data_IF_424997813151
#
_entry.id   IF_424997813151
#
_cell.length_a   1.000
_cell.length_b   1.000
_cell.length_c   1.000
_cell.angle_alpha   90.00
_cell.angle_beta   90.00
_cell.angle_gamma   90.00
#
_symmetry.space_group_name_H-M   'P 1'
#
loop_
_entity.id
_entity.type
_entity.pdbx_description
1 polymer ?
#
# COMPACT_ATOMS: atom_id res chain seq x y z
N UNK A 1 16.99 -68.77 21.19
CA UNK A 1 17.76 -69.42 20.26
C UNK A 1 17.62 -69.27 19.01
N UNK A 2 16.80 -68.77 17.76
CA UNK A 2 16.13 -69.25 16.87
C UNK A 2 16.30 -67.62 15.60
N UNK A 3 16.84 -66.50 16.98
CA UNK A 3 16.48 -65.32 16.47
C UNK A 3 18.12 -64.30 15.71
N UNK A 4 18.93 -65.48 15.98
CA UNK A 4 20.61 -65.53 15.60
C UNK A 4 21.05 -65.69 14.41
N UNK A 5 20.26 -66.77 14.21
CA UNK A 5 20.93 -67.52 12.83
C UNK A 5 20.89 -67.16 11.59
N UNK A 6 19.39 -65.68 11.68
CA UNK A 6 18.65 -65.17 10.49
C UNK A 6 19.62 -64.00 9.78
N UNK A 7 20.69 -63.20 10.80
CA UNK A 7 21.16 -62.21 10.93
C UNK A 7 22.46 -62.18 10.38
N UNK A 8 23.23 -63.54 10.42
CA UNK A 8 24.17 -64.21 9.60
C UNK A 8 24.06 -64.68 8.25
N UNK A 9 23.09 -64.67 8.11
CA UNK A 9 22.58 -65.27 6.33
C UNK A 9 22.63 -63.58 5.26
N UNK A 10 22.30 -62.65 6.32
CA UNK A 10 21.88 -61.56 5.24
C UNK A 10 23.98 -60.98 5.20
N UNK A 11 24.18 -60.95 6.39
CA UNK A 11 25.53 -60.30 6.35
C UNK A 11 26.46 -60.97 5.22
N UNK A 12 26.57 -62.41 4.94
CA UNK A 12 27.03 -63.19 4.16
C UNK A 12 26.69 -62.77 2.37
N UNK A 13 25.47 -62.32 2.20
CA UNK A 13 25.16 -62.22 0.55
C UNK A 13 25.19 -60.44 0.91
N UNK A 14 25.37 -59.55 1.40
CA UNK A 14 26.07 -58.14 1.32
C UNK A 14 27.34 -58.17 0.95
N UNK A 15 27.61 -59.30 1.76
CA UNK A 15 29.36 -59.53 1.82
C UNK A 15 29.93 -59.92 0.62
N UNK A 16 29.39 -61.28 -0.15
CA UNK A 16 29.49 -61.33 -1.52
C UNK A 16 28.90 -60.33 -2.64
N UNK A 17 27.87 -59.40 -2.74
CA UNK A 17 27.67 -58.69 -3.55
C UNK A 17 28.87 -57.58 -3.62
N UNK A 18 29.23 -57.27 -2.51
CA UNK A 18 30.52 -56.05 -2.65
C UNK A 18 31.92 -56.62 -2.93
N UNK A 19 32.15 -58.04 -2.97
CA UNK A 19 32.83 -58.72 -3.64
C UNK A 19 32.78 -58.55 -4.85
N UNK A 20 31.71 -59.08 -5.66
CA UNK A 20 31.68 -58.97 -6.82
C UNK A 20 31.62 -57.62 -7.40
N UNK A 21 31.27 -56.63 -6.74
CA UNK A 21 30.95 -54.95 -7.38
C UNK A 21 32.37 -54.62 -7.41
N UNK A 22 33.27 -54.94 -6.13
CA UNK A 22 35.11 -54.41 -6.49
C UNK A 22 35.63 -55.58 -7.39
N UNK A 23 35.13 -56.66 -7.84
CA UNK A 23 36.39 -57.66 -8.79
C UNK A 23 35.61 -56.88 -10.34
N UNK A 24 34.80 -56.03 -10.51
CA UNK A 24 33.95 -55.95 -11.81
C UNK A 24 34.57 -54.23 -12.23
N UNK A 25 34.94 -53.45 -10.44
CA UNK A 25 35.20 -52.27 -10.92
C UNK A 25 36.64 -52.65 -11.27
N UNK A 26 37.47 -53.86 -10.99
CA UNK A 26 38.96 -53.94 -11.41
C UNK A 26 39.28 -54.18 -12.97
N UNK A 27 38.40 -54.71 -13.23
CA UNK A 27 38.78 -54.89 -14.96
C UNK A 27 38.23 -53.65 -15.95
N UNK A 28 38.43 -51.97 -15.30
CA UNK A 28 38.45 -51.33 -16.29
C UNK A 28 39.77 -51.29 -17.16
N UNK A 29 39.90 -51.77 -18.23
CA UNK A 29 41.15 -51.75 -19.05
C UNK A 29 42.18 -49.93 -18.94
N UNK A 30 42.60 -50.02 -18.81
CA UNK A 30 43.58 -48.67 -18.39
C UNK A 30 43.09 -48.18 -20.38
N UNK A 31 43.30 -46.70 -20.15
CA UNK A 31 42.47 -46.11 -21.73
C UNK A 31 43.88 -46.50 -22.33
N UNK A 32 43.00 -47.11 -23.76
CA UNK A 32 44.23 -47.53 -24.47
C UNK A 32 45.48 -46.02 -25.14
N UNK A 33 46.47 -46.45 -24.62
CA UNK A 33 47.21 -45.17 -25.00
C UNK A 33 47.15 -44.77 -26.60
N UNK A 34 46.73 -45.44 -27.29
CA UNK A 34 45.98 -45.05 -28.49
C UNK A 34 44.90 -43.61 -28.68
N UNK A 35 44.09 -44.16 -27.38
CA UNK A 35 42.87 -42.79 -27.82
C UNK A 35 43.58 -41.54 -26.72
N UNK A 36 44.35 -41.51 -25.81
CA UNK A 36 45.01 -40.53 -25.26
C UNK A 36 45.80 -39.85 -26.54
N UNK A 37 46.63 -40.33 -26.95
CA UNK A 37 47.48 -39.66 -28.11
C UNK A 37 46.48 -39.39 -29.42
N UNK A 38 45.42 -39.78 -29.93
CA UNK A 38 44.47 -39.73 -30.58
C UNK A 38 43.85 -38.05 -30.29
N UNK A 39 43.32 -37.98 -28.75
CA UNK A 39 42.93 -36.84 -28.13
C UNK A 39 43.50 -35.77 -28.00
N UNK A 40 44.94 -35.79 -28.05
CA UNK A 40 45.81 -34.38 -27.99
C UNK A 40 46.25 -34.20 -29.36
N UNK A 41 46.18 -35.31 -30.43
CA UNK A 41 46.61 -34.74 -31.67
C UNK A 41 45.22 -33.73 -32.17
N UNK A 42 43.84 -34.19 -32.06
CA UNK A 42 42.78 -33.69 -32.17
C UNK A 42 42.61 -32.23 -31.51
N UNK A 43 42.92 -32.08 -30.06
CA UNK A 43 42.88 -30.81 -29.18
C UNK A 43 43.72 -29.99 -30.03
N UNK A 44 45.14 -30.53 -30.42
CA UNK A 44 46.56 -30.05 -30.88
C UNK A 44 45.75 -28.60 -32.22
N UNK A 45 45.50 -30.08 -33.18
CA UNK A 45 44.41 -29.26 -34.37
C UNK A 45 43.45 -28.40 -34.28
N UNK A 46 42.50 -28.27 -33.16
CA UNK A 46 41.18 -27.70 -33.32
C UNK A 46 42.36 -26.36 -32.52
N UNK A 47 43.22 -26.39 -31.67
CA UNK A 47 44.03 -24.96 -31.06
C UNK A 47 44.66 -24.28 -31.99
N UNK A 48 45.38 -25.09 -33.48
CA UNK A 48 45.78 -24.37 -34.21
C UNK A 48 44.70 -23.97 -35.08
N UNK A 49 43.60 -24.29 -35.57
CA UNK A 49 42.37 -23.48 -36.37
C UNK A 49 42.08 -22.58 -35.38
N UNK A 50 41.48 -22.47 -34.48
CA UNK A 50 41.37 -21.87 -33.35
C UNK A 50 42.05 -20.11 -33.75
N UNK A 51 43.01 -20.32 -33.14
CA UNK A 51 44.26 -19.43 -33.17
C UNK A 51 44.49 -18.49 -34.28
N UNK A 52 43.83 -19.21 -35.13
CA UNK A 52 44.25 -18.64 -36.95
C UNK A 52 42.71 -17.94 -37.04
N UNK A 53 41.28 -18.77 -36.93
CA UNK A 53 40.15 -18.59 -37.06
C UNK A 53 39.43 -18.07 -36.52
N UNK A 54 39.51 -17.85 -35.09
CA UNK A 54 38.99 -17.08 -33.49
C UNK A 54 39.16 -15.61 -34.11
N UNK A 55 40.03 -15.24 -34.03
CA UNK A 55 39.74 -13.84 -33.95
C UNK A 55 39.43 -13.07 -35.19
N UNK A 56 39.43 -13.75 -36.78
CA UNK A 56 39.01 -13.38 -37.85
C UNK A 56 37.53 -13.35 -37.62
N UNK A 57 37.08 -14.30 -37.43
CA UNK A 57 35.45 -14.41 -37.18
C UNK A 57 34.97 -13.21 -36.23
N UNK A 58 35.00 -13.34 -34.99
CA UNK A 58 35.04 -12.44 -34.23
C UNK A 58 34.43 -10.82 -34.29
N UNK A 59 36.01 -10.76 -35.21
CA UNK A 59 36.32 -9.07 -35.28
C UNK A 59 35.06 -8.92 -36.69
N UNK A 60 34.82 -10.14 -37.94
CA UNK A 60 34.15 -10.08 -38.74
C UNK A 60 32.66 -9.92 -38.03
N UNK A 61 31.97 -10.90 -36.94
CA UNK A 61 30.85 -10.78 -36.36
C UNK A 61 31.01 -9.59 -35.90
N UNK A 62 31.69 -8.90 -35.10
CA UNK A 62 31.19 -7.47 -34.44
C UNK A 62 31.22 -6.47 -35.36
N UNK A 63 31.71 -6.34 -36.42
CA UNK A 63 31.42 -5.73 -37.63
C UNK A 63 30.28 -5.49 -38.34
N UNK A 64 29.16 -6.49 -38.79
CA UNK A 64 28.13 -7.21 -38.71
C UNK A 64 27.29 -6.55 -38.51
N UNK A 65 27.15 -7.26 -37.02
CA UNK A 65 26.98 -6.53 -35.50
C UNK A 65 26.58 -5.00 -35.23
N UNK A 66 27.40 -4.84 -35.50
CA UNK A 66 27.27 -2.91 -35.14
C UNK A 66 26.63 -2.53 -36.80
N UNK A 67 26.92 -3.05 -37.78
CA UNK A 67 26.14 -2.68 -39.14
C UNK A 67 24.85 -3.10 -39.02
N UNK A 68 24.47 -3.29 -38.07
CA UNK A 68 23.16 -4.05 -38.10
C UNK A 68 22.64 -4.80 -39.60
N UNK A 69 23.92 -5.90 -40.25
CA UNK A 69 23.45 -7.13 -41.11
C UNK A 69 23.14 -8.75 -40.00
N UNK A 70 22.15 -8.58 -39.77
CA UNK A 70 21.68 -9.78 -39.00
C UNK A 70 21.53 -10.83 -39.62
N UNK A 71 21.25 -11.04 -41.63
CA UNK A 71 21.89 -12.30 -41.79
C UNK A 71 23.21 -12.84 -41.94
N UNK A 72 23.82 -11.81 -42.22
CA UNK A 72 25.49 -11.99 -42.32
C UNK A 72 26.18 -12.43 -40.67
N UNK A 73 25.80 -11.58 -39.48
CA UNK A 73 25.97 -11.89 -38.15
C UNK A 73 25.27 -13.29 -37.93
N UNK A 74 24.26 -13.34 -38.13
CA UNK A 74 23.87 -15.30 -37.92
C UNK A 74 24.92 -15.84 -38.69
N UNK A 75 25.29 -15.69 -39.84
CA UNK A 75 26.19 -16.59 -40.94
C UNK A 75 27.53 -16.55 -39.62
N UNK A 76 28.13 -16.07 -39.65
CA UNK A 76 29.37 -15.62 -39.16
C UNK A 76 29.48 -16.63 -37.47
N UNK A 77 28.35 -16.49 -36.83
CA UNK A 77 28.57 -16.66 -35.50
C UNK A 77 28.25 -18.30 -35.72
N UNK A 78 27.65 -18.84 -36.68
CA UNK A 78 27.26 -20.35 -37.00
C UNK A 78 29.31 -21.20 -37.52
N UNK A 79 29.66 -20.24 -37.85
CA UNK A 79 31.46 -20.37 -38.34
C UNK A 79 31.63 -20.32 -37.22
N UNK A 80 31.78 -19.03 -36.18
CA UNK A 80 32.28 -19.37 -34.49
C UNK A 80 32.24 -20.52 -34.19
N UNK A 81 30.85 -20.90 -34.39
CA UNK A 81 30.82 -22.26 -33.90
C UNK A 81 31.23 -23.50 -34.00
N UNK A 82 30.97 -23.55 -35.19
CA UNK A 82 31.78 -24.11 -36.32
C UNK A 82 33.48 -24.65 -35.95
N UNK A 83 33.78 -23.63 -35.68
CA UNK A 83 35.63 -23.68 -35.65
C UNK A 83 36.06 -23.74 -33.94
N UNK A 84 35.05 -23.71 -33.39
CA UNK A 84 35.00 -24.03 -32.14
C UNK A 84 35.36 -22.77 -31.00
N UNK A 85 35.51 -21.72 -31.74
CA UNK A 85 35.50 -20.58 -30.98
C UNK A 85 34.78 -19.81 -29.70
N UNK A 86 33.55 -20.54 -29.45
CA UNK A 86 32.77 -20.28 -28.93
C UNK A 86 33.12 -20.77 -27.13
N UNK A 87 34.72 -21.39 -27.17
CA UNK A 87 35.03 -21.95 -26.55
C UNK A 87 35.89 -20.76 -25.46
N UNK A 88 35.85 -20.07 -25.84
CA UNK A 88 36.95 -18.56 -25.07
C UNK A 88 35.70 -18.02 -24.89
N UNK A 89 34.67 -17.29 -25.09
CA UNK A 89 33.87 -16.43 -24.58
C UNK A 89 32.19 -17.13 -24.85
N UNK A 90 31.80 -17.78 -24.21
CA UNK A 90 30.62 -18.72 -24.63
C UNK A 90 29.58 -17.77 -24.53
N UNK A 91 29.39 -17.10 -23.59
CA UNK A 91 28.31 -16.41 -23.17
C UNK A 91 28.27 -15.07 -24.20
N UNK A 92 29.41 -14.49 -24.68
CA UNK A 92 29.55 -12.96 -25.75
C UNK A 92 28.99 -13.68 -27.19
N UNK A 93 29.50 -15.48 -27.38
CA UNK A 93 29.16 -15.61 -28.50
C UNK A 93 27.37 -16.39 -28.49
N UNK A 94 27.10 -16.87 -27.75
CA UNK A 94 25.37 -17.22 -28.05
C UNK A 94 24.49 -16.40 -27.73
N UNK A 95 25.16 -15.16 -26.87
CA UNK A 95 24.00 -13.90 -26.71
C UNK A 95 24.28 -13.42 -27.57
N UNK A 96 25.28 -13.10 -28.48
CA UNK A 96 24.94 -11.80 -29.99
C UNK A 96 24.46 -12.92 -31.00
N UNK A 97 24.59 -14.37 -31.17
CA UNK A 97 24.11 -15.39 -31.54
C UNK A 97 22.82 -15.12 -31.58
N UNK A 98 22.19 -15.30 -30.66
CA UNK A 98 20.54 -15.26 -30.15
C UNK A 98 20.12 -13.92 -30.37
N UNK A 99 20.50 -12.86 -29.78
CA UNK A 99 20.31 -11.41 -30.87
C UNK A 99 20.21 -11.35 -31.91
N UNK A 100 21.00 -11.46 -32.89
CA UNK A 100 20.74 -11.74 -34.32
C UNK A 100 19.28 -12.40 -34.89
N UNK A 101 19.04 -13.43 -34.16
CA UNK A 101 18.17 -14.25 -34.88
C UNK A 101 16.57 -13.69 -34.17
N UNK A 102 16.83 -12.91 -33.01
CA UNK A 102 15.74 -12.00 -32.40
C UNK A 102 15.44 -10.36 -33.40
N UNK A 103 16.75 -9.98 -34.26
CA UNK A 103 16.15 -9.27 -34.67
C UNK A 103 15.50 -9.57 -35.85
N UNK A 104 15.84 -10.81 -36.60
CA UNK A 104 15.51 -11.42 -37.87
C UNK A 104 13.92 -12.46 -37.50
N UNK A 105 13.03 -11.81 -36.46
CA UNK A 105 11.72 -12.42 -35.91
C UNK A 105 12.13 -13.82 -35.84
N UNK A 106 13.48 -14.72 -35.94
CA UNK A 106 13.33 -16.04 -35.90
C UNK A 106 13.82 -16.74 -34.21
N UNK A 107 12.70 -16.52 -33.67
CA UNK A 107 13.12 -16.63 -32.14
C UNK A 107 13.17 -18.18 -31.56
N UNK A 108 12.39 -19.29 -32.59
CA UNK A 108 12.88 -20.66 -32.47
C UNK A 108 14.33 -20.93 -32.51
N UNK A 109 14.96 -20.19 -33.72
CA UNK A 109 16.20 -19.94 -33.49
C UNK A 109 17.18 -19.41 -32.07
N UNK A 110 16.82 -18.45 -31.79
CA UNK A 110 17.26 -17.91 -30.81
C UNK A 110 17.22 -19.17 -29.56
N UNK A 111 16.08 -19.37 -29.18
CA UNK A 111 15.58 -20.69 -28.22
C UNK A 111 16.84 -21.67 -28.15
N UNK A 112 17.00 -22.21 -29.35
CA UNK A 112 18.08 -23.39 -29.71
C UNK A 112 19.43 -22.94 -29.11
N UNK A 113 19.65 -21.47 -29.63
CA UNK A 113 20.75 -21.17 -29.76
C UNK A 113 21.15 -21.00 -28.53
N UNK A 114 20.10 -19.97 -27.27
CA UNK A 114 20.39 -20.06 -25.99
C UNK A 114 20.38 -21.22 -25.39
N UNK A 115 19.99 -22.64 -25.39
CA UNK A 115 19.88 -23.50 -24.78
C UNK A 115 21.41 -24.50 -25.00
N UNK A 116 22.04 -23.65 -25.92
CA UNK A 116 22.90 -24.45 -25.97
C UNK A 116 24.39 -24.16 -25.39
N UNK A 117 24.09 -22.82 -25.30
CA UNK A 117 24.70 -21.58 -24.72
C UNK A 117 24.56 -21.92 -23.12
N UNK A 118 23.37 -22.26 -22.60
CA UNK A 118 23.18 -22.69 -21.25
C UNK A 118 23.69 -24.15 -20.72
N UNK A 119 23.76 -24.64 -21.58
CA UNK A 119 24.65 -25.97 -21.13
C UNK A 119 26.08 -25.93 -21.24
N UNK A 120 26.68 -25.28 -21.36
CA UNK A 120 27.62 -24.30 -21.40
C UNK A 120 27.91 -23.79 -20.12
N UNK A 121 26.84 -22.87 -19.65
CA UNK A 121 26.96 -21.95 -18.85
C UNK A 121 25.21 -21.93 -18.11
N UNK A 122 24.87 -22.97 -17.25
CA UNK A 122 23.68 -23.27 -16.88
C UNK A 122 23.33 -22.06 -15.59
N UNK A 123 24.26 -21.32 -15.35
CA UNK A 123 23.52 -20.61 -14.58
C UNK A 123 23.98 -18.67 -14.84
N UNK A 124 24.29 -18.81 -16.16
CA UNK A 124 24.14 -17.65 -16.46
C UNK A 124 22.95 -16.62 -16.73
N UNK A 125 22.98 -15.66 -16.15
CA UNK A 125 21.72 -14.91 -16.05
C UNK A 125 21.25 -13.89 -17.29
N UNK A 126 22.11 -13.80 -18.27
CA UNK A 126 22.46 -12.83 -19.25
C UNK A 126 21.78 -14.08 -20.64
N UNK A 127 21.84 -15.22 -20.84
CA UNK A 127 21.32 -16.03 -21.29
C UNK A 127 19.91 -16.55 -21.27
N UNK A 128 19.92 -16.76 -19.61
CA UNK A 128 18.28 -17.27 -19.45
C UNK A 128 17.64 -15.91 -19.44
N UNK A 129 18.23 -14.94 -19.37
CA UNK A 129 17.18 -13.26 -19.40
C UNK A 129 16.68 -13.30 -21.04
N UNK A 130 17.58 -13.49 -22.22
CA UNK A 130 17.22 -13.79 -23.38
C UNK A 130 16.37 -14.48 -23.70
N UNK A 131 16.58 -16.07 -23.19
CA UNK A 131 15.61 -17.31 -23.44
C UNK A 131 14.27 -16.93 -22.73
N UNK A 132 14.13 -16.52 -21.80
CA UNK A 132 12.85 -15.83 -21.16
C UNK A 132 12.12 -14.77 -22.14
N UNK A 133 12.54 -13.94 -22.69
CA UNK A 133 12.77 -13.25 -23.77
C UNK A 133 11.90 -13.62 -24.78
N UNK A 134 12.79 -14.35 -26.05
CA UNK A 134 12.33 -16.07 -26.63
C UNK A 134 11.21 -16.39 -26.40
N UNK A 135 11.24 -17.14 -24.91
CA UNK A 135 9.90 -17.92 -24.74
C UNK A 135 8.35 -16.82 -24.87
N UNK A 136 8.77 -15.44 -24.40
CA UNK A 136 7.32 -14.38 -24.29
C UNK A 136 7.36 -14.31 -25.57
N UNK A 137 8.13 -14.25 -27.02
CA UNK A 137 7.59 -13.87 -28.48
C UNK A 137 6.84 -15.10 -28.78
N UNK A 138 7.50 -16.44 -28.30
CA UNK A 138 6.67 -17.68 -28.76
C UNK A 138 5.71 -17.94 -28.36
N UNK A 139 5.03 -17.04 -27.10
CA UNK A 139 3.84 -17.22 -26.57
C UNK A 139 4.15 -19.03 -25.71
N UNK A 140 5.74 -18.99 -25.34
CA UNK A 140 5.64 -20.37 -24.48
C UNK A 140 5.74 -19.58 -22.83
N UNK A 141 4.62 -19.92 -22.27
CA UNK A 141 4.20 -18.93 -21.35
C UNK A 141 5.22 -19.85 -20.09
N UNK A 142 4.61 -21.23 -19.90
CA UNK A 142 5.21 -22.04 -19.11
C UNK A 142 6.80 -22.16 -18.95
N UNK A 143 7.33 -22.37 -20.05
CA UNK A 143 8.91 -22.56 -20.25
C UNK A 143 9.11 -20.84 -19.74
N UNK A 144 8.41 -19.57 -20.37
CA UNK A 144 8.89 -18.37 -19.76
C UNK A 144 8.72 -18.27 -18.14
N UNK A 145 7.59 -19.28 -17.33
CA UNK A 145 7.62 -18.55 -15.96
C UNK A 145 9.10 -19.55 -15.53
N UNK A 146 9.31 -20.47 -15.87
CA UNK A 146 10.46 -21.86 -15.42
C UNK A 146 11.70 -20.70 -15.61
N UNK A 147 12.31 -19.79 -16.86
CA UNK A 147 13.13 -19.55 -16.79
C UNK A 147 13.06 -18.26 -15.80
N UNK A 148 12.19 -17.42 -15.36
CA UNK A 148 11.59 -16.06 -14.62
C UNK A 148 12.50 -16.94 -12.95
N UNK A 149 11.78 -18.40 -13.05
CA UNK A 149 11.54 -18.77 -11.31
C UNK A 149 13.35 -18.98 -11.03
N UNK A 150 14.05 -19.73 -12.07
CA UNK A 150 15.26 -20.40 -12.18
C UNK A 150 15.84 -18.38 -12.07
N UNK A 151 15.68 -17.40 -12.78
CA UNK A 151 16.76 -16.34 -12.46
C UNK A 151 16.18 -15.82 -11.19
N UNK A 152 15.11 -15.83 -10.28
CA UNK A 152 14.75 -15.33 -9.15
C UNK A 152 15.69 -16.45 -7.98
N UNK A 153 15.62 -17.61 -7.97
CA UNK A 153 16.80 -18.27 -7.53
C UNK A 153 18.36 -17.49 -7.76
N UNK A 154 18.60 -17.27 -8.84
CA UNK A 154 19.72 -17.14 -8.92
C UNK A 154 20.04 -15.54 -8.50
N UNK A 155 19.08 -14.29 -8.86
CA UNK A 155 19.56 -13.11 -8.34
C UNK A 155 18.57 -12.87 -7.31
N UNK A 156 18.35 -13.40 -5.59
CA UNK A 156 17.29 -13.53 -5.14
C UNK A 156 16.76 -11.75 -4.86
N UNK A 157 17.81 -10.86 -4.67
CA UNK A 157 17.37 -9.63 -4.92
C UNK A 157 16.51 -8.74 -5.75
N UNK A 158 16.96 -9.40 -6.84
CA UNK A 158 16.54 -8.74 -7.97
C UNK A 158 14.73 -8.49 -8.03
N UNK A 159 14.26 -7.53 -7.58
CA UNK A 159 12.46 -7.05 -7.38
C UNK A 159 12.16 -7.26 -8.68
N UNK A 160 13.07 -6.77 -9.86
CA UNK A 160 12.43 -6.72 -10.99
C UNK A 160 12.45 -7.95 -11.88
N UNK A 161 13.05 -9.26 -11.22
CA UNK A 161 12.97 -10.40 -12.27
C UNK A 161 11.88 -10.90 -11.18
N UNK A 162 11.57 -10.68 -9.69
CA UNK A 162 10.39 -10.98 -9.20
C UNK A 162 9.23 -10.77 -9.82
N UNK A 163 9.20 -9.21 -9.91
CA UNK A 163 7.86 -8.50 -10.12
C UNK A 163 7.69 -9.03 -11.96
N UNK A 164 8.62 -9.15 -12.43
CA UNK A 164 7.69 -10.25 -13.78
C UNK A 164 7.56 -11.55 -13.53
N UNK A 165 8.03 -12.32 -12.64
CA UNK A 165 7.31 -13.59 -12.38
C UNK A 165 6.31 -13.65 -11.31
N UNK A 166 6.00 -12.58 -10.85
CA UNK A 166 4.58 -12.53 -9.66
C UNK A 166 3.50 -12.32 -11.70
N UNK A 167 3.70 -11.25 -12.09
CA UNK A 167 2.55 -10.94 -13.45
C UNK A 167 2.58 -12.08 -14.24
N UNK A 168 3.26 -12.81 -14.76
CA UNK A 168 3.23 -14.26 -15.17
C UNK A 168 2.47 -15.20 -13.99
N UNK A 169 2.42 -15.54 -13.01
CA UNK A 169 1.51 -15.78 -12.15
C UNK A 169 0.26 -15.97 -12.08
N UNK A 170 -0.14 -14.42 -12.17
CA UNK A 170 -1.29 -13.54 -12.16
C UNK A 170 -1.88 -13.75 -13.23
N UNK A 171 -1.45 -14.30 -14.71
CA UNK A 171 -1.89 -13.98 -15.77
C UNK A 171 -2.31 -15.25 -16.26
N UNK A 172 -1.37 -16.53 -15.31
CA UNK A 172 -2.37 -17.75 -15.50
C UNK A 172 -3.15 -18.55 -14.20
N UNK A 173 -3.51 -16.92 -13.47
CA UNK A 173 -4.23 -17.40 -12.40
C UNK A 173 -3.83 -18.19 -11.51
N UNK A 174 -2.36 -18.30 -11.02
CA UNK A 174 -1.81 -19.23 -10.32
C UNK A 174 -1.44 -18.01 -8.89
N UNK A 175 -3.00 -17.53 -7.99
CA UNK A 175 -2.53 -16.10 -7.55
C UNK A 175 -1.98 -16.75 -5.61
N UNK A 176 -2.06 -17.69 -5.50
CA UNK A 176 -1.13 -18.07 -4.11
C UNK A 176 0.59 -17.92 -4.43
N UNK A 177 0.83 -18.54 -5.86
CA UNK A 177 2.77 -17.75 -5.74
C UNK A 177 2.67 -16.88 -6.31
N UNK A 178 1.69 -16.41 -7.12
CA UNK A 178 1.64 -14.69 -7.26
C UNK A 178 1.84 -13.91 -5.63
N UNK A 179 1.08 -14.02 -4.81
CA UNK A 179 1.14 -13.74 -3.62
C UNK A 179 2.74 -14.09 -2.66
N UNK A 180 3.07 -15.30 -3.05
CA UNK A 180 4.57 -15.56 -2.58
C UNK A 180 5.48 -14.71 -2.83
N UNK A 181 5.81 -14.91 -4.42
CA UNK A 181 6.51 -13.71 -4.86
C UNK A 181 6.01 -12.25 -4.46
N UNK A 182 5.28 -11.59 -4.46
CA UNK A 182 5.01 -10.49 -4.08
C UNK A 182 5.17 -10.38 -2.52
N UNK A 183 5.40 -11.26 -1.94
CA UNK A 183 5.73 -11.09 -0.19
C UNK A 183 6.90 -10.93 -0.39
N UNK A 184 8.01 -12.03 -1.34
CA UNK A 184 9.19 -11.61 -1.00
C UNK A 184 10.03 -10.41 -1.74
N UNK A 185 8.96 -9.65 -2.49
CA UNK A 185 9.63 -7.99 -2.86
C UNK A 185 9.06 -7.56 -1.67
N UNK A 186 8.20 -7.63 -1.18
CA UNK A 186 8.29 -6.66 0.95
C UNK A 186 9.26 -7.14 1.36
N UNK A 187 9.73 -8.27 1.51
CA UNK A 187 10.75 -8.67 2.37
C UNK A 187 11.81 -7.89 1.79
N UNK A 188 11.83 -7.14 0.69
CA UNK A 188 12.88 -6.41 0.04
C UNK A 188 13.02 -5.13 0.20
N UNK A 189 11.70 -4.44 -0.02
CA UNK A 189 11.55 -3.24 -0.27
C UNK A 189 9.43 -2.87 0.38
N UNK A 190 9.87 -3.23 1.93
CA UNK A 190 8.37 -3.06 2.65
C UNK A 190 7.56 -1.81 2.40
N UNK A 191 8.23 -1.00 1.34
CA UNK A 191 7.04 0.16 1.21
C UNK A 191 6.92 -0.07 -0.38
N UNK A 192 7.11 -1.15 -0.93
CA UNK A 192 6.82 -1.34 -2.08
C UNK A 192 5.21 -1.18 -2.37
N UNK A 193 4.92 -0.09 -3.04
CA UNK A 193 3.20 0.09 -3.00
C UNK A 193 2.89 -0.29 -4.06
N UNK A 194 3.27 -1.24 -5.34
CA UNK A 194 2.97 -2.14 -6.68
C UNK A 194 2.76 -2.84 -5.91
N UNK A 195 3.80 -3.83 -5.37
CA UNK A 195 3.20 -5.28 -4.43
C UNK A 195 2.04 -5.17 -3.39
N UNK A 196 2.43 -4.54 -2.85
CA UNK A 196 0.71 -4.16 -1.85
C UNK A 196 -0.39 -3.84 -2.38
N UNK A 197 -0.21 -3.06 -3.57
CA UNK A 197 -1.63 -2.74 -4.70
C UNK A 197 -1.77 -4.47 -5.16
N UNK A 198 -0.57 -4.93 -5.81
CA UNK A 198 -0.92 -6.05 -6.51
C UNK A 198 -1.58 -7.32 -5.77
N UNK A 199 -1.45 -7.69 -4.09
CA UNK A 199 -1.55 -8.50 -3.05
C UNK A 199 -3.21 -8.00 -2.89
N UNK A 200 -3.25 -6.64 -2.50
CA UNK A 200 -4.78 -6.37 -2.42
C UNK A 200 -5.72 -6.70 -3.59
N UNK A 201 -4.79 -6.76 -4.67
CA UNK A 201 -5.96 -6.75 -6.04
C UNK A 201 -6.50 -8.14 -5.82
N UNK A 202 -5.41 -9.17 -5.54
CA UNK A 202 -5.20 -10.72 -5.75
C UNK A 202 -6.67 -11.18 -4.57
N UNK A 203 -6.82 -10.35 -3.48
CA UNK A 203 -7.39 -10.47 -1.95
C UNK A 203 -8.44 -10.28 -2.56
N UNK A 204 -9.12 -8.76 -3.13
CA UNK A 204 -10.25 -8.78 -4.09
C UNK A 204 -10.99 -9.84 -4.70
N UNK A 205 -9.63 -9.99 -5.90
CA UNK A 205 -10.15 -11.66 -6.80
C UNK A 205 -10.40 -12.74 -6.14
N UNK A 206 -9.94 -12.91 -5.02
CA UNK A 206 -10.40 -14.58 -4.36
C UNK A 206 -11.29 -14.21 -2.94
N UNK A 207 -11.81 -13.66 -3.18
CA UNK A 207 -12.90 -12.56 -1.90
C UNK A 207 -11.99 -12.79 -0.47
N UNK A 208 -10.52 -12.19 -0.24
CA UNK A 208 -10.40 -11.83 0.72
C UNK A 208 -10.50 -10.47 1.16
N UNK A 209 -10.42 -10.35 2.20
CA UNK A 209 -10.11 -8.78 2.73
C UNK A 209 -8.92 -8.06 2.07
N UNK A 210 -9.06 -7.11 1.45
CA UNK A 210 -7.52 -6.58 0.81
C UNK A 210 -6.71 -5.65 1.24
N UNK A 211 -7.45 -5.24 2.67
CA UNK A 211 -6.96 -4.47 3.68
C UNK A 211 -6.01 -5.24 4.61
N UNK A 212 -5.86 -6.71 4.50
CA UNK A 212 -5.32 -7.50 4.90
C UNK A 212 -3.79 -7.50 5.53
N UNK A 213 -3.34 -6.83 3.98
CA UNK A 213 -1.86 -6.60 3.89
C UNK A 213 -1.29 -5.59 4.64
N UNK A 214 -2.37 -4.26 4.50
CA UNK A 214 -1.69 -3.22 5.02
C UNK A 214 -1.52 -3.57 6.86
N UNK A 215 -2.48 -4.47 7.05
CA UNK A 215 -2.53 -4.62 8.64
C UNK A 215 -1.52 -6.04 9.03
N UNK A 216 -1.33 -6.76 7.82
CA UNK A 216 -0.18 -7.66 8.11
C UNK A 216 1.32 -6.71 8.36
N UNK A 217 1.51 -5.67 7.31
CA UNK A 217 2.35 -4.99 7.90
C UNK A 217 2.72 -3.98 9.10
N UNK A 218 1.71 -3.60 9.41
CA UNK A 218 1.60 -2.47 10.63
C UNK A 218 1.87 -3.66 11.73
N UNK A 219 1.51 -5.00 11.82
CA UNK A 219 1.68 -6.00 12.99
C UNK A 219 3.15 -6.58 12.54
N UNK A 220 3.93 -6.35 11.52
CA UNK A 220 5.23 -6.79 11.55
C UNK A 220 5.95 -5.63 11.59
N UNK A 221 5.54 -4.45 11.83
CA UNK A 221 6.28 -3.35 11.98
C UNK A 221 5.83 -2.47 13.26
N UNK A 222 5.34 -2.43 14.43
CA UNK A 222 4.21 -2.11 15.18
C UNK A 222 4.91 -0.83 15.56
N UNK A 223 6.31 -0.29 15.84
CA UNK A 223 6.92 0.93 16.06
C UNK A 223 6.92 2.00 14.85
N UNK A 224 6.56 1.54 13.49
CA UNK A 224 6.55 2.44 12.47
C UNK A 224 5.07 3.05 12.33
N UNK A 225 4.91 4.26 12.93
CA UNK A 225 4.17 5.38 12.96
C UNK A 225 3.23 5.15 11.51
N UNK A 226 4.01 5.10 10.62
CA UNK A 226 3.22 5.89 9.51
C UNK A 226 2.52 4.77 8.69
N UNK A 227 2.99 3.46 9.07
CA UNK A 227 2.30 2.04 8.30
C UNK A 227 1.11 1.97 9.47
N UNK A 228 1.28 2.66 10.63
CA UNK A 228 -0.26 2.83 11.36
C UNK A 228 -1.15 3.45 11.03
N UNK A 229 -0.44 4.74 10.70
CA UNK A 229 -1.55 5.92 9.69
C UNK A 229 -2.05 5.41 8.67
N UNK A 230 -1.39 4.72 7.80
CA UNK A 230 -1.85 4.39 6.12
C UNK A 230 -2.42 3.38 6.49
N UNK A 231 -2.65 2.41 7.01
CA UNK A 231 -3.70 1.64 7.40
C UNK A 231 -5.01 1.55 8.04
N UNK A 232 -4.93 2.84 9.17
CA UNK A 232 -6.11 3.45 9.20
C UNK A 232 -6.80 4.39 8.20
N UNK A 233 -6.03 4.92 8.12
CA UNK A 233 -6.49 5.61 6.83
C UNK A 233 -7.50 5.06 5.60
N UNK A 234 -6.89 3.50 5.45
CA UNK A 234 -7.48 2.54 4.26
C UNK A 234 -8.61 1.79 5.06
N UNK A 235 -8.89 1.73 6.54
CA UNK A 235 -9.74 1.26 7.60
C UNK A 235 -10.93 2.21 7.33
N UNK A 236 -10.43 3.72 7.61
CA UNK A 236 -11.58 4.87 7.07
C UNK A 236 -11.87 5.18 6.09
N UNK A 237 -11.51 4.94 5.05
CA UNK A 237 -11.90 4.84 3.52
C UNK A 237 -13.10 3.60 3.20
N UNK A 238 -12.63 2.19 3.87
CA UNK A 238 -13.38 1.43 3.62
C UNK A 238 -14.89 1.26 4.52
N UNK A 239 -15.04 2.48 5.55
CA UNK A 239 -15.97 2.47 6.75
C UNK A 239 -16.17 1.73 7.72
N UNK A 240 -14.60 1.36 8.26
CA UNK A 240 -14.50 0.90 9.26
C UNK A 240 -13.84 1.34 10.51
N UNK A 241 -14.68 2.55 11.08
CA UNK A 241 -14.10 2.99 12.18
C UNK A 241 -13.49 2.44 13.09
N UNK A 242 -14.18 1.25 13.75
CA UNK A 242 -13.88 0.30 15.20
C UNK A 242 -12.54 0.17 14.83
N UNK A 243 -12.29 -0.53 13.41
CA UNK A 243 -11.01 -1.00 13.24
C UNK A 243 -9.69 -0.34 13.22
N UNK A 244 -10.18 0.67 12.31
CA UNK A 244 -9.02 2.16 13.06
C UNK A 244 -9.06 2.70 14.05
N UNK A 245 -10.02 2.65 15.02
CA UNK A 245 -9.77 2.91 16.47
C UNK A 245 -8.28 2.25 17.20
N UNK A 246 -8.93 1.14 17.32
CA UNK A 246 -7.59 -0.01 17.76
C UNK A 246 -6.25 0.48 17.25
N UNK A 247 -6.14 0.34 15.83
CA UNK A 247 -4.85 1.20 15.01
C UNK A 247 -4.05 2.29 15.50
N UNK A 248 -5.47 3.25 15.66
CA UNK A 248 -4.80 4.39 15.65
C UNK A 248 -4.68 4.82 17.12
N UNK A 249 -4.75 4.48 18.11
CA UNK A 249 -4.80 4.10 19.52
C UNK A 249 -3.45 3.92 19.68
N UNK A 250 -2.52 2.41 18.95
CA UNK A 250 -1.04 1.92 18.74
C UNK A 250 -0.58 2.88 18.49
N UNK A 251 -1.05 3.60 17.42
CA UNK A 251 0.23 4.41 16.78
C UNK A 251 0.36 5.91 17.35
N UNK A 252 -0.76 6.03 18.34
CA UNK A 252 -0.44 7.03 19.80
C UNK A 252 0.48 6.46 21.18
N UNK A 253 0.37 5.39 21.16
CA UNK A 253 1.36 4.67 22.44
C UNK A 253 2.48 5.12 21.84
N UNK A 254 2.76 4.93 20.51
CA UNK A 254 4.46 5.14 19.76
C UNK A 254 4.67 6.30 19.73
N UNK A 255 3.69 7.74 19.30
CA UNK A 255 3.96 9.06 19.18
C UNK A 255 2.76 9.44 19.99
N UNK A 256 2.80 9.74 21.25
CA UNK A 256 2.16 10.75 21.57
C UNK A 256 1.88 12.29 21.44
N UNK A 257 2.83 12.66 20.12
CA UNK A 257 2.69 13.85 19.65
C UNK A 257 2.08 14.03 18.65
N UNK A 258 1.38 12.75 17.75
CA UNK A 258 1.03 12.84 16.70
C UNK A 258 -0.08 13.61 16.72
N UNK A 259 -0.36 14.64 15.82
CA UNK A 259 -1.54 15.51 15.94
C UNK A 259 -2.26 14.60 14.52
N UNK A 260 -1.61 14.18 13.58
CA UNK A 260 -2.69 13.06 12.29
C UNK A 260 -2.84 11.84 12.90
N UNK A 261 -2.35 11.70 14.26
CA UNK A 261 -3.24 10.04 14.48
C UNK A 261 -4.39 10.62 15.68
N UNK A 262 -4.04 11.88 16.37
CA UNK A 262 -5.43 12.21 16.84
C UNK A 262 -6.17 12.46 15.90
N UNK A 263 -6.09 13.60 14.92
CA UNK A 263 -7.49 13.86 14.24
C UNK A 263 -8.23 12.66 13.48
N UNK A 264 -7.13 11.83 12.76
CA UNK A 264 -7.82 10.01 12.80
C UNK A 264 -8.80 9.78 13.52
N UNK A 265 -8.11 9.89 14.84
CA UNK A 265 -8.45 9.18 16.17
C UNK A 265 -10.05 9.61 16.32
N UNK A 266 -10.04 11.06 16.53
CA UNK A 266 -11.48 12.24 16.57
C UNK A 266 -12.66 11.65 15.57
N UNK A 267 -12.11 11.11 14.87
CA UNK A 267 -12.77 10.64 13.02
C UNK A 267 -13.69 10.05 13.13
N UNK A 268 -12.59 8.50 13.73
CA UNK A 268 -12.85 7.61 13.59
C UNK A 268 -13.68 7.28 14.76
N UNK A 269 -13.85 7.86 15.89
CA UNK A 269 -14.69 7.76 16.83
C UNK A 269 -16.07 8.72 17.07
N UNK A 270 -15.83 9.37 15.96
CA UNK A 270 -17.39 10.29 15.15
C UNK A 270 -18.14 9.84 14.20
N UNK A 271 -17.26 8.67 13.37
CA UNK A 271 -17.99 7.92 12.86
C UNK A 271 -18.45 6.36 13.36
N UNK A 272 -17.97 5.87 14.15
CA UNK A 272 -18.26 5.10 14.98
C UNK A 272 -19.58 5.80 16.19
N UNK A 273 -19.91 7.01 16.35
CA UNK A 273 -20.79 7.56 17.17
C UNK A 273 -20.17 7.57 18.41
N UNK A 274 -19.42 7.41 18.61
CA UNK A 274 -18.49 7.31 19.97
C UNK A 274 -18.44 8.84 20.09
N UNK A 275 -19.22 10.09 20.45
CA UNK A 275 -19.00 11.07 20.68
C UNK A 275 -18.07 11.36 21.87
N UNK A 276 -18.30 10.85 22.97
CA UNK A 276 -17.12 11.11 24.34
C UNK A 276 -15.89 10.78 23.97
N UNK A 277 -15.65 9.79 23.31
CA UNK A 277 -14.15 9.72 22.77
C UNK A 277 -13.44 10.48 21.76
N UNK A 278 -14.44 11.00 21.29
CA UNK A 278 -14.22 11.41 19.67
C UNK A 278 -13.68 13.04 19.96
N UNK A 279 -14.72 13.35 21.26
CA UNK A 279 -14.18 14.48 22.35
C UNK A 279 -13.01 14.96 22.67
N UNK A 280 -12.76 14.20 23.47
CA UNK A 280 -11.62 13.91 23.94
C UNK A 280 -10.24 14.04 23.20
N UNK A 281 -10.33 12.91 22.14
CA UNK A 281 -9.05 12.98 20.85
C UNK A 281 -9.26 14.02 20.11
N UNK A 282 -10.00 14.92 20.07
CA UNK A 282 -9.73 16.49 19.71
C UNK A 282 -9.54 17.29 20.84
N UNK A 283 -9.70 17.17 22.11
CA UNK A 283 -8.99 17.63 22.91
C UNK A 283 -7.72 17.58 23.20
N UNK A 284 -7.41 16.39 22.95
CA UNK A 284 -5.55 15.96 23.07
C UNK A 284 -5.30 16.71 21.94
N UNK A 285 -5.48 16.86 20.69
CA UNK A 285 -5.24 17.55 19.73
C UNK A 285 -5.10 19.07 19.69
N UNK A 286 -6.60 19.25 20.36
CA UNK A 286 -6.38 20.90 20.65
C UNK A 286 -4.73 21.21 21.81
N UNK A 287 -4.90 20.44 22.52
CA UNK A 287 -3.40 20.28 23.70
C UNK A 287 -2.51 20.30 23.10
N UNK A 288 -2.17 19.92 21.89
CA UNK A 288 -0.76 20.01 20.93
C UNK A 288 -0.75 21.16 20.24
N UNK A 289 -1.66 21.56 19.59
CA UNK A 289 -1.87 22.72 19.09
C UNK A 289 -3.00 23.70 19.26
N UNK A 290 -2.85 24.50 20.40
CA UNK A 290 -3.99 25.49 20.99
C UNK A 290 -4.42 26.92 19.98
N UNK A 291 -3.67 26.85 18.80
CA UNK A 291 -4.06 27.76 17.84
C UNK A 291 -5.11 27.28 16.54
N UNK A 292 -4.83 26.65 16.32
CA UNK A 292 -5.91 25.57 15.49
C UNK A 292 -7.55 25.43 16.16
N UNK A 293 -8.24 26.81 15.54
CA UNK A 293 -9.12 27.04 16.15
C UNK A 293 -10.49 26.17 15.23
N UNK A 294 -9.77 25.47 14.11
CA UNK A 294 -10.80 24.70 13.45
C UNK A 294 -11.01 22.80 14.52
N UNK A 295 -9.65 23.06 15.61
CA UNK A 295 -9.86 21.71 15.83
C UNK A 295 -11.36 21.91 17.58
N UNK A 296 -11.15 23.21 17.93
CA UNK A 296 -12.01 23.75 18.77
C UNK A 296 -13.45 23.78 18.02
N UNK A 297 -12.98 23.85 16.65
CA UNK A 297 -14.84 24.09 15.95
C UNK A 297 -15.17 21.88 16.03
N UNK A 298 -14.14 21.30 15.87
CA UNK A 298 -14.29 19.99 16.11
C UNK A 298 -14.74 19.64 17.19
N UNK A 299 -14.12 19.57 18.17
CA UNK A 299 -15.06 19.57 19.57
C UNK A 299 -16.39 19.90 19.82
N UNK A 300 -16.34 21.05 19.43
CA UNK A 300 -17.92 21.78 19.53
C UNK A 300 -18.93 20.67 18.53
N UNK A 301 -18.48 20.64 17.62
CA UNK A 301 -19.62 19.71 16.11
C UNK A 301 -20.07 19.00 17.58
N UNK A 302 -18.47 17.20 17.80
CA UNK A 302 -18.80 16.08 18.08
C UNK A 302 -19.71 16.74 19.72
N UNK A 303 -19.73 17.11 20.18
CA UNK A 303 -20.13 17.81 21.47
C UNK A 303 -21.67 17.97 21.45
N UNK A 304 -21.82 19.13 20.32
CA UNK A 304 -23.53 19.14 19.87
C UNK A 304 -24.15 17.35 19.35
N UNK A 305 -23.48 16.96 18.38
CA UNK A 305 -23.82 15.22 18.18
C UNK A 305 -24.26 14.62 19.81
N UNK A 306 -23.69 14.82 20.60
CA UNK A 306 -23.44 14.17 21.54
C UNK A 306 -24.85 15.08 22.53
N UNK A 307 -25.58 16.11 22.31
CA UNK A 307 -26.41 17.13 22.77
C UNK A 307 -25.49 17.15 23.90
N UNK A 308 -24.13 17.67 24.27
CA UNK A 308 -23.71 18.48 25.17
C UNK A 308 -23.12 19.67 24.98
N UNK A 309 -24.26 20.52 24.75
CA UNK A 309 -24.54 21.64 24.28
C UNK A 309 -23.63 23.12 25.41
N UNK A 310 -23.81 22.24 26.37
CA UNK A 310 -22.95 23.37 27.23
C UNK A 310 -21.26 23.39 27.20
N UNK A 311 -20.73 22.14 26.77
CA UNK A 311 -19.77 21.88 26.64
C UNK A 311 -19.37 22.74 25.28
N UNK A 312 -20.01 22.02 23.96
CA UNK A 312 -20.18 22.65 22.71
C UNK A 312 -20.50 23.89 22.79
N UNK A 313 -20.45 25.21 23.47
CA UNK A 313 -20.28 26.34 23.60
C UNK A 313 -19.42 26.54 24.33
N UNK A 314 -18.80 26.36 25.43
CA UNK A 314 -17.06 26.56 25.54
C UNK A 314 -16.04 25.93 24.81
N UNK A 315 -16.50 25.27 23.80
CA UNK A 315 -15.67 25.33 22.62
C UNK A 315 -15.70 25.95 21.43
N UNK A 316 -16.98 26.33 20.99
CA UNK A 316 -17.06 27.37 20.08
C UNK A 316 -16.54 28.64 20.35
N UNK A 317 -16.94 29.18 21.96
CA UNK A 317 -15.93 30.43 22.69
C UNK A 317 -14.56 30.66 22.59
N UNK A 318 -14.15 29.26 22.54
CA UNK A 318 -12.70 29.37 22.38
C UNK A 318 -12.51 29.51 20.83
N UNK A 319 -12.75 28.63 19.88
CA UNK A 319 -12.82 29.25 18.71
C UNK A 319 -12.56 30.27 18.11
N UNK A 320 -13.55 31.45 19.04
CA UNK A 320 -13.73 32.68 18.66
C UNK A 320 -12.70 33.54 19.41
N UNK A 321 -12.19 33.18 20.17
CA UNK A 321 -11.20 33.73 21.15
C UNK A 321 -9.92 33.42 19.72
N UNK A 322 -9.76 32.10 19.94
CA UNK A 322 -8.53 31.86 18.93
C UNK A 322 -8.42 32.78 17.79
N UNK A 323 -9.61 33.01 16.90
CA UNK A 323 -9.85 33.34 15.32
C UNK A 323 -11.42 33.84 15.43
N UNK A 324 -11.51 35.00 15.02
CA UNK A 324 -12.44 36.44 15.17
C UNK A 324 -12.96 35.99 13.35
N UNK A 325 -13.08 34.77 13.18
CA UNK A 325 -13.65 34.58 12.05
C UNK A 325 -15.20 33.72 11.90
N UNK A 326 -15.70 34.14 10.45
CA UNK A 326 -16.98 34.03 10.15
C UNK A 326 -17.50 32.57 10.47
N UNK A 327 -16.27 31.59 10.40
CA UNK A 327 -16.50 29.82 10.91
C UNK A 327 -16.93 29.76 12.76
N UNK A 328 -15.87 30.67 12.89
CA UNK A 328 -16.72 30.39 14.72
C UNK A 328 -17.11 31.08 15.26
N UNK A 329 -18.16 32.35 14.70
CA UNK A 329 -19.04 32.54 14.93
C UNK A 329 -20.33 31.62 14.21
N UNK A 330 -20.33 31.28 13.57
CA UNK A 330 -20.96 30.50 12.36
C UNK A 330 -21.54 29.25 13.39
N UNK A 331 -20.15 28.47 14.40
CA UNK A 331 -20.24 27.77 15.36
C UNK A 331 -21.16 27.68 16.41
N UNK A 332 -20.74 29.05 16.84
CA UNK A 332 -21.74 29.10 18.30
C UNK A 332 -23.01 29.79 18.00
N UNK A 333 -23.69 29.65 16.68
CA UNK A 333 -24.83 30.13 16.07
C UNK A 333 -25.36 28.53 15.53
N UNK A 334 -24.72 27.78 15.61
CA UNK A 334 -24.91 26.22 15.08
C UNK A 334 -25.01 25.52 16.67
N UNK A 335 -24.39 25.68 17.68
CA UNK A 335 -24.85 25.21 19.12
C UNK A 335 -26.37 25.40 19.70
N UNK A 336 -26.64 27.01 19.45
CA UNK A 336 -27.72 27.76 19.67
C UNK A 336 -29.26 27.11 18.87
N UNK A 337 -28.86 26.65 17.39
CA UNK A 337 -29.52 26.18 16.67
C UNK A 337 -29.93 25.24 16.78
N UNK A 338 -29.09 24.21 17.04
CA UNK A 338 -29.35 22.51 17.45
C UNK A 338 -29.88 22.16 18.60
N UNK A 339 -29.51 23.06 19.78
CA UNK A 339 -30.18 23.24 20.72
C UNK A 339 -31.60 23.36 20.67
N UNK A 340 -32.25 24.70 19.68
CA UNK A 340 -33.33 24.92 19.39
C UNK A 340 -33.98 23.57 19.17
N UNK A 341 -33.46 23.52 17.82
CA UNK A 341 -34.00 22.30 16.91
C UNK A 341 -34.60 21.11 18.10
N UNK A 342 -34.01 20.50 19.34
CA UNK A 342 -33.80 19.80 20.11
C UNK A 342 -34.54 19.84 20.97
N UNK A 343 -34.61 21.29 21.71
CA UNK A 343 -35.19 21.18 23.04
C UNK A 343 -36.62 21.84 22.75
N UNK A 344 -36.91 22.66 21.62
CA UNK A 344 -38.06 23.15 21.17
C UNK A 344 -39.51 22.27 21.46
N UNK A 345 -40.47 22.90 22.04
CA UNK A 345 -41.79 22.46 22.14
C UNK A 345 -42.72 22.99 20.92
N UNK A 346 -43.83 21.94 20.51
CA UNK A 346 -44.75 22.08 19.41
C UNK A 346 -45.11 23.87 19.43
N UNK A 347 -45.16 24.58 20.79
CA UNK A 347 -45.78 25.42 21.12
C UNK A 347 -44.47 26.58 21.14
N UNK A 348 -43.89 27.15 20.12
CA UNK A 348 -42.68 27.92 20.37
C UNK A 348 -42.80 28.89 21.75
N UNK A 349 -42.20 28.56 23.01
CA UNK A 349 -41.91 29.15 24.12
C UNK A 349 -40.83 30.49 24.16
N UNK A 350 -41.26 31.47 25.12
CA UNK A 350 -40.09 32.03 24.87
C UNK A 350 -39.10 32.27 25.17
N UNK A 351 -38.46 30.86 25.76
CA UNK A 351 -37.53 30.72 25.90
C UNK A 351 -36.59 29.98 24.81
N UNK A 352 -37.75 29.51 23.61
CA UNK A 352 -37.10 28.90 22.44
C UNK A 352 -37.09 29.88 22.17
N UNK A 353 -37.77 31.07 21.67
CA UNK A 353 -37.55 32.69 20.79
C UNK A 353 -36.01 33.22 21.15
N UNK A 354 -35.65 32.92 22.37
CA UNK A 354 -34.52 33.85 23.29
C UNK A 354 -33.01 32.83 22.29
N UNK A 355 -33.53 31.35 22.32
CA UNK A 355 -32.30 30.67 21.55
C UNK A 355 -32.02 31.00 20.10
N UNK A 356 -33.13 30.56 19.64
CA UNK A 356 -33.24 31.65 18.57
C UNK A 356 -32.95 32.43 17.91
N UNK A 357 -32.87 33.62 18.93
CA UNK A 357 -32.80 35.10 18.63
C UNK A 357 -30.90 34.57 18.72
N UNK A 358 -30.51 34.28 19.75
CA UNK A 358 -28.76 34.15 19.74
C UNK A 358 -28.32 33.53 18.85
N UNK A 359 -28.85 32.70 18.23
CA UNK A 359 -28.32 31.47 16.73
C UNK A 359 -28.95 32.66 15.70
N UNK A 360 -29.60 33.21 15.66
CA UNK A 360 -29.59 34.49 14.51
C UNK A 360 -28.94 35.26 14.89
N UNK A 361 -28.32 36.24 15.57
CA UNK A 361 -27.51 36.70 16.21
C UNK A 361 -25.67 36.67 15.31
N UNK A 362 -25.28 35.17 16.05
CA UNK A 362 -24.52 34.43 15.81
C UNK A 362 -24.32 34.22 14.20
N UNK A 363 -25.47 33.74 13.58
CA UNK A 363 -24.92 33.37 12.16
C UNK A 363 -25.04 34.72 10.63
N UNK A 364 -25.66 35.85 11.64
CA UNK A 364 -25.70 37.22 11.22
C UNK A 364 -24.09 37.96 11.02
N UNK A 365 -23.53 37.57 12.28
CA UNK A 365 -21.91 37.72 12.91
C UNK A 365 -21.18 36.79 11.76
N UNK A 366 -21.16 35.50 11.67
CA UNK A 366 -20.85 35.21 10.60
C UNK A 366 -20.76 35.52 9.37
N UNK A 367 -22.17 35.72 8.33
CA UNK A 367 -21.96 36.64 7.15
C UNK A 367 -21.44 37.74 6.94
N UNK A 368 -21.39 38.42 8.30
CA UNK A 368 -20.33 39.83 8.11
C UNK A 368 -18.90 39.61 8.04
N UNK A 369 -18.50 38.44 8.52
CA UNK A 369 -17.09 37.79 8.40
C UNK A 369 -16.85 36.87 7.46
N UNK A 370 -18.19 37.27 6.20
CA UNK A 370 -17.69 36.28 4.89
C UNK A 370 -18.02 34.72 4.90
N UNK A 371 -18.84 34.18 5.51
CA UNK A 371 -19.05 32.75 5.78
C UNK A 371 -20.55 32.26 6.11
N UNK A 372 -20.85 31.88 5.05
CA UNK A 372 -22.45 31.90 4.54
C UNK A 372 -22.71 30.39 4.70
N UNK A 373 -22.07 29.42 5.59
CA UNK A 373 -22.65 28.29 5.42
C UNK A 373 -24.08 27.74 6.04
N UNK A 374 -24.50 29.09 7.31
CA UNK A 374 -25.66 28.49 8.01
C UNK A 374 -26.96 29.76 7.37
N UNK A 375 -26.41 30.44 6.07
CA UNK A 375 -27.67 31.06 5.38
C UNK A 375 -29.13 30.75 5.43
N UNK A 376 -29.58 29.68 5.04
CA UNK A 376 -30.39 29.12 5.16
C UNK A 376 -30.81 28.62 6.27
N UNK A 377 -30.01 28.59 7.31
CA UNK A 377 -30.71 28.04 8.46
C UNK A 377 -30.95 29.52 9.28
N UNK A 378 -30.65 30.55 9.22
CA UNK A 378 -30.46 32.03 9.61
C UNK A 378 -32.06 33.07 8.68
N UNK A 379 -32.15 32.34 7.48
CA UNK A 379 -33.05 32.49 6.89
C UNK A 379 -34.75 32.17 6.92
N UNK A 380 -34.65 30.89 7.78
CA UNK A 380 -35.55 29.52 8.11
C UNK A 380 -35.87 29.89 9.56
N UNK A 381 -35.19 31.03 10.28
CA UNK A 381 -35.22 31.30 11.79
C UNK A 381 -36.09 33.05 11.21
N UNK A 382 -35.86 33.28 10.86
CA UNK A 382 -36.71 35.26 10.24
C UNK A 382 -37.87 34.33 9.58
N UNK A 383 -38.37 33.68 8.69
CA UNK A 383 -39.46 33.40 8.01
C UNK A 383 -40.87 32.35 8.79
N UNK A 384 -39.74 31.93 9.79
CA UNK A 384 -40.48 30.88 10.89
C UNK A 384 -41.47 31.60 12.10
N UNK A 385 -40.90 33.03 11.99
CA UNK A 385 -41.68 33.98 13.34
C UNK A 385 -41.39 33.59 14.46
N UNK A 386 -39.68 32.79 14.68
CA UNK A 386 -39.72 31.97 15.76
C UNK A 386 -38.46 33.26 16.86
N UNK A 387 -38.39 34.37 16.36
CA UNK A 387 -37.63 35.16 17.27
C UNK A 387 -38.10 36.10 17.98
N UNK A 388 -37.67 36.14 18.91
CA UNK A 388 -37.67 37.41 20.37
C UNK A 388 -38.06 38.53 19.80
N UNK A 389 -39.37 39.01 19.48
CA UNK A 389 -39.22 40.51 19.25
C UNK A 389 -39.76 41.74 20.44
N UNK A 390 -40.24 42.41 19.87
CA UNK A 390 -41.56 43.56 20.18
C UNK A 390 -42.35 43.18 21.55
N UNK A 391 -43.24 42.27 20.67
CA UNK A 391 -44.74 41.50 21.02
C UNK A 391 -44.04 40.91 22.64
N UNK A 392 -43.41 40.00 22.31
CA UNK A 392 -42.60 38.86 23.37
C UNK A 392 -41.70 39.80 24.30
N UNK A 393 -41.34 40.71 24.10
CA UNK A 393 -40.84 42.26 25.52
C UNK A 393 -42.05 42.71 26.50
N UNK A 394 -42.76 43.01 25.92
CA UNK A 394 -44.04 43.67 26.03
C UNK A 394 -44.92 42.45 27.09
N UNK A 395 -44.92 40.97 26.99
CA UNK A 395 -45.48 40.58 27.51
C UNK A 395 -44.43 40.26 28.98
N UNK A 396 -43.55 40.08 28.83
CA UNK A 396 -42.43 39.72 30.10
C UNK A 396 -43.73 40.85 31.42
N UNK A 397 -43.08 40.24 32.31
CA UNK A 397 -42.88 40.57 34.12
C UNK A 397 -42.35 41.96 33.85
N UNK A 398 -42.70 42.84 35.17
CA UNK A 398 -42.20 44.03 35.48
C UNK A 398 -40.51 43.99 35.72
N UNK A 399 -40.49 42.99 35.84
CA UNK A 399 -38.91 42.82 37.29
C UNK A 399 -38.29 42.24 36.39
N UNK A 400 -38.87 41.14 34.90
CA UNK A 400 -37.70 40.92 33.72
C UNK A 400 -37.49 42.15 32.70
N UNK A 401 -38.29 43.30 32.87
CA UNK A 401 -38.38 44.14 31.99
C UNK A 401 -37.51 45.41 32.14
N UNK A 402 -37.15 45.71 33.63
CA UNK A 402 -36.54 46.74 34.61
C UNK A 402 -34.91 45.84 34.18
N UNK A 403 -34.38 44.94 34.21
CA UNK A 403 -32.75 44.48 33.59
C UNK A 403 -32.77 44.83 32.82
N UNK A 404 -33.39 45.38 31.60
CA UNK A 404 -33.14 45.12 30.58
C UNK A 404 -32.52 44.04 29.11
N UNK A 405 -32.60 42.94 29.89
CA UNK A 405 -32.12 41.58 29.16
C UNK A 405 -33.09 40.38 29.30
N UNK A 406 -33.09 39.69 29.13
CA UNK A 406 -33.42 37.84 29.39
C UNK A 406 -32.45 36.50 29.37
N UNK A 407 -32.60 36.02 29.96
CA UNK A 407 -32.17 34.69 29.76
C UNK A 407 -33.39 33.74 29.77
N UNK A 408 -32.67 32.33 28.99
CA UNK A 408 -33.93 31.18 29.15
C UNK A 408 -33.54 30.37 30.32
N UNK A 409 -34.88 29.93 31.06
CA UNK A 409 -35.05 29.50 32.60
C UNK A 409 -35.50 27.80 32.43
N UNK A 410 -35.73 27.45 30.84
CA UNK A 410 -35.88 26.08 31.30
C UNK A 410 -35.19 25.03 30.92
N UNK A 411 -34.73 23.86 31.68
CA UNK A 411 -34.14 22.83 32.19
C UNK A 411 -33.02 23.11 30.86
N UNK A 412 -33.77 22.65 29.41
CA UNK A 412 -32.95 22.34 28.19
C UNK A 412 -31.67 23.73 27.91
N UNK A 413 -32.69 24.49 28.57
CA UNK A 413 -31.17 25.89 28.36
C UNK A 413 -30.59 26.35 29.19
N UNK A 414 -30.74 25.32 30.54
CA UNK A 414 -29.66 26.21 31.68
C UNK A 414 -28.61 26.80 31.47
N UNK A 415 -28.07 25.72 30.33
CA UNK A 415 -26.14 26.29 30.19
C UNK A 415 -26.29 27.44 29.78
N UNK A 416 -27.04 28.05 28.65
CA UNK A 416 -26.48 29.03 27.83
C UNK A 416 -26.49 30.65 29.00
N UNK A 417 -25.43 30.79 29.12
CA UNK A 417 -25.32 32.19 29.86
C UNK A 417 -25.11 33.42 29.03
N UNK A 418 -25.54 33.65 27.84
CA UNK A 418 -25.57 34.92 27.26
C UNK A 418 -27.06 35.14 27.52
N UNK A 419 -26.75 36.58 27.84
CA UNK A 419 -27.92 37.43 27.62
C UNK A 419 -28.88 37.54 26.02
N UNK A 420 -29.98 37.79 25.96
CA UNK A 420 -30.09 38.70 25.20
C UNK A 420 -30.81 39.98 25.69
N UNK A 421 -30.41 41.15 24.97
CA UNK A 421 -30.68 42.59 24.94
C UNK A 421 -31.73 42.83 24.45
N UNK A 422 -32.69 43.75 25.49
CA UNK A 422 -33.21 43.98 24.77
C UNK A 422 -33.27 45.53 23.02
N UNK A 423 -33.69 45.00 21.92
CA UNK A 423 -33.57 46.18 21.22
C UNK A 423 -33.79 47.41 21.52
N UNK A 424 -32.88 48.56 21.29
CA UNK A 424 -33.04 50.10 21.79
C UNK A 424 -34.48 50.31 20.37
N UNK A 425 -34.75 49.49 19.78
CA UNK A 425 -35.98 50.31 18.70
C UNK A 425 -37.40 49.60 19.32
N UNK A 426 -37.42 49.06 20.55
CA UNK A 426 -38.29 48.70 21.06
C UNK A 426 -39.38 49.77 22.03
#
# INVERSE_FOLDING_TARGET
MITFCNNMKYNLKILSIFILVIFSMMCIPPPDASESDNNEKEQAYWDSVRAVMCPRKMSSAAEYYKNRDWESTVRIYGDIIKYRCDQDDPEEVYQYYAIAFEYLGRFDSSEYVLLKGLQLLPDNINLRKRLAYSYKKQGKLEQQIMEYSRLSDLIPDDISVKAELAKLYGGQGLYDDQIDILRQILDLDPNNENAQGDIARVYELTGRDPLQIYGERFRNNPDNVSYGLDFAERLLNADRPEDAIDVLQQVILQDKTSKVAYRKLGLAYDRADLYDNASNAYEELHALDPRDFKVAIQVSDVNIAAGNYGKAMRWAEKAIISSKSGEAYGQRGNVYYKSFQECRSTDISIDDRIIASLAYQSFKLAEENDYRRFHNSLLWLEENEVLFGRSQWFMLDANKKKQGYIKPDTECYKWVEKKLEKDTSW
#
